data_IF_526712483756
#
_entry.id   IF_526712483756
#
_cell.length_a   1.000
_cell.length_b   1.000
_cell.length_c   1.000
_cell.angle_alpha   90.00
_cell.angle_beta   90.00
_cell.angle_gamma   90.00
#
_symmetry.space_group_name_H-M   'P 1'
#
loop_
_entity.id
_entity.type
_entity.pdbx_description
1 polymer ?
#
# COMPACT_ATOMS: atom_id res chain seq x y z
N UNK A 1 -1.27 -21.57 7.80
CA UNK A 1 -2.26 -20.99 6.82
C UNK A 1 -3.01 -19.41 7.42
N UNK A 2 -3.49 -18.81 7.04
CA UNK A 2 -3.74 -17.77 8.24
C UNK A 2 -5.78 -17.72 7.15
N UNK A 3 -6.17 -18.20 7.77
CA UNK A 3 -7.29 -18.39 6.68
C UNK A 3 -8.32 -16.95 6.38
N UNK A 4 -7.91 -15.93 6.63
CA UNK A 4 -8.61 -14.69 6.66
C UNK A 4 -7.62 -13.92 5.53
N UNK A 5 -6.39 -14.19 5.49
CA UNK A 5 -5.38 -13.51 4.68
C UNK A 5 -5.76 -13.90 2.84
N UNK A 6 -6.42 -13.24 2.00
CA UNK A 6 -6.54 -13.23 1.38
C UNK A 6 -5.57 -12.58 0.15
N UNK A 7 -4.57 -12.90 -0.16
CA UNK A 7 -3.41 -12.15 -0.75
C UNK A 7 -3.64 -12.45 -2.25
N UNK A 8 -3.76 -10.98 -3.29
CA UNK A 8 -4.11 -11.43 -4.75
C UNK A 8 -2.73 -11.46 -5.35
N UNK A 9 -1.55 -10.91 -4.92
CA UNK A 9 -0.43 -10.91 -5.59
C UNK A 9 0.88 -11.77 -4.82
N UNK A 10 0.52 -13.05 -5.37
CA UNK A 10 1.06 -14.14 -5.14
C UNK A 10 2.31 -14.58 -6.15
N UNK A 11 2.31 -14.16 -7.23
CA UNK A 11 3.58 -14.22 -7.93
C UNK A 11 4.49 -13.14 -7.81
N UNK A 12 5.14 -13.09 -6.92
CA UNK A 12 6.32 -11.55 -6.81
C UNK A 12 7.50 -12.24 -7.79
N UNK A 13 8.27 -11.31 -8.36
CA UNK A 13 9.33 -11.10 -8.93
C UNK A 13 10.46 -10.50 -8.22
N UNK A 14 11.66 -10.77 -8.47
CA UNK A 14 12.78 -10.65 -7.97
C UNK A 14 14.14 -10.48 -8.79
N UNK A 15 14.26 -9.48 -8.79
CA UNK A 15 15.89 -9.73 -9.22
C UNK A 15 16.63 -10.69 -9.06
N UNK A 16 17.61 -10.82 -9.92
CA UNK A 16 19.23 -11.77 -10.00
C UNK A 16 19.49 -11.64 -8.87
N UNK A 17 19.08 -12.74 -8.22
CA UNK A 17 20.17 -13.17 -6.99
C UNK A 17 19.40 -12.99 -5.90
N UNK A 18 18.52 -12.41 -5.89
CA UNK A 18 17.60 -12.52 -4.58
C UNK A 18 16.62 -13.43 -4.33
N UNK A 19 16.29 -13.65 -3.50
CA UNK A 19 15.57 -14.78 -2.74
C UNK A 19 14.57 -14.29 -1.70
N UNK A 20 13.71 -14.56 -1.36
CA UNK A 20 12.46 -14.12 -0.50
C UNK A 20 12.00 -15.03 0.58
N UNK A 21 12.18 -15.76 1.61
CA UNK A 21 12.07 -16.31 2.76
C UNK A 21 9.83 -16.36 2.64
N UNK A 22 8.91 -17.33 2.69
CA UNK A 22 7.65 -17.39 2.53
C UNK A 22 6.83 -16.11 3.42
N UNK A 23 7.51 -16.21 4.68
CA UNK A 23 7.21 -15.08 5.33
C UNK A 23 7.48 -13.22 4.87
N UNK A 24 8.53 -12.99 3.81
CA UNK A 24 8.85 -11.87 3.35
C UNK A 24 8.24 -11.82 2.00
N UNK A 25 7.31 -12.92 1.44
CA UNK A 25 7.03 -13.11 0.40
C UNK A 25 5.34 -12.42 0.91
N UNK A 26 5.08 -13.44 1.62
CA UNK A 26 3.84 -12.80 2.45
C UNK A 26 3.66 -11.17 2.37
N UNK A 27 4.43 -10.44 3.37
CA UNK A 27 4.53 -9.56 3.54
C UNK A 27 4.05 -8.00 1.96
N UNK A 28 5.39 -8.76 1.08
CA UNK A 28 5.64 -8.18 -0.04
C UNK A 28 4.24 -8.42 -0.41
N UNK A 29 3.73 -9.42 -0.77
CA UNK A 29 2.31 -9.63 -1.25
C UNK A 29 1.13 -9.06 -0.86
N UNK A 30 1.25 -8.33 0.47
CA UNK A 30 0.47 -7.75 1.03
C UNK A 30 0.04 -6.24 0.64
N UNK A 31 1.62 -5.80 0.65
CA UNK A 31 1.80 -4.32 0.51
C UNK A 31 1.58 -4.42 -0.92
N UNK A 32 2.03 -4.83 -1.86
CA UNK A 32 1.23 -4.80 -3.36
C UNK A 32 0.08 -5.05 -3.46
N UNK A 33 -1.03 -5.69 -2.66
CA UNK A 33 -2.24 -5.64 -3.34
C UNK A 33 -2.55 -4.28 -2.13
N UNK A 34 -2.10 -3.62 -1.05
CA UNK A 34 -2.64 -2.30 -0.72
C UNK A 34 -2.34 -1.39 -1.93
N UNK A 35 -1.03 -1.57 -2.73
CA UNK A 35 -1.12 -0.37 -3.37
C UNK A 35 -1.57 -0.57 -4.33
N UNK A 36 -2.13 -1.44 -4.83
CA UNK A 36 -3.29 -2.06 -5.98
C UNK A 36 -4.76 -1.13 -5.11
N UNK A 37 -5.13 -0.71 -4.11
CA UNK A 37 -6.08 -0.55 -3.73
C UNK A 37 -6.85 -1.83 -3.08
N UNK A 38 -6.43 -2.64 -2.63
CA UNK A 38 -6.99 -3.93 -2.13
C UNK A 38 -6.85 -4.17 -0.38
N UNK A 39 -7.19 -2.89 0.18
CA UNK A 39 -6.46 -3.38 1.52
C UNK A 39 -7.73 -4.18 2.20
N UNK A 40 -7.15 -4.86 3.99
CA UNK A 40 -8.51 -5.46 4.17
C UNK A 40 -7.55 -4.88 5.86
N UNK A 41 -8.34 -5.19 6.69
CA UNK A 41 -8.16 -5.72 7.95
C UNK A 41 -7.20 -6.76 8.15
N UNK A 42 -7.19 -7.69 8.00
CA UNK A 42 -6.65 -8.73 7.56
C UNK A 42 -4.95 -8.75 7.35
N UNK A 43 -4.55 -7.85 6.34
CA UNK A 43 -3.61 -7.76 5.18
C UNK A 43 -2.92 -6.90 6.67
N UNK A 44 -3.41 -5.93 7.24
CA UNK A 44 -3.06 -4.49 7.85
C UNK A 44 -2.85 -5.15 9.52
N UNK A 45 -3.10 -6.59 9.57
CA UNK A 45 -2.60 -7.36 10.66
C UNK A 45 -1.28 -7.81 10.89
N UNK A 46 -0.61 -7.49 9.67
CA UNK A 46 0.98 -7.46 9.85
C UNK A 46 1.39 -6.52 9.40
N UNK A 47 0.88 -5.49 10.13
CA UNK A 47 1.65 -4.35 10.69
C UNK A 47 1.80 -4.33 12.07
N UNK A 48 2.60 -3.96 12.66
CA UNK A 48 2.72 -3.18 14.18
C UNK A 48 1.54 -1.89 14.31
N UNK A 49 1.33 -2.19 15.68
CA UNK A 49 0.16 -1.11 16.01
C UNK A 49 0.81 0.69 15.81
N UNK A 50 2.06 0.47 15.97
CA UNK A 50 2.92 1.70 15.96
C UNK A 50 3.37 2.05 14.56
N UNK A 51 3.15 1.01 13.65
CA UNK A 51 3.35 1.09 12.23
C UNK A 51 3.46 2.41 11.66
N UNK A 52 4.21 3.19 10.34
CA UNK A 52 4.44 4.10 9.87
C UNK A 52 4.43 3.93 8.51
N UNK A 53 3.36 4.33 7.40
CA UNK A 53 3.22 4.77 5.78
C UNK A 53 3.59 5.83 5.80
N UNK A 54 4.79 6.08 4.95
CA UNK A 54 5.63 7.39 4.51
C UNK A 54 5.71 7.44 3.05
N UNK A 55 5.27 8.64 2.53
CA UNK A 55 5.83 8.78 1.19
C UNK A 55 6.06 10.36 1.19
N UNK A 56 6.40 10.79 -0.43
CA UNK A 56 7.14 12.33 -0.58
C UNK A 56 6.15 13.18 -0.17
N UNK A 57 4.17 13.15 0.03
CA UNK A 57 3.70 14.40 1.00
C UNK A 57 3.29 14.10 1.94
N UNK A 58 3.05 12.56 2.83
CA UNK A 58 2.46 11.66 3.86
C UNK A 58 2.82 11.24 4.61
N UNK A 59 3.06 11.13 5.85
CA UNK A 59 3.48 10.59 7.04
C UNK A 59 2.17 10.14 7.49
N UNK A 60 1.79 8.77 7.86
CA UNK A 60 0.92 8.43 8.83
C UNK A 60 1.63 7.04 9.49
N UNK A 61 1.59 7.76 10.56
CA UNK A 61 2.19 7.15 12.22
C UNK A 61 0.45 6.61 13.35
N UNK A 62 0.83 5.03 13.12
CA UNK A 62 0.19 4.31 14.05
C UNK A 62 -1.14 3.81 12.78
N UNK A 63 -1.75 2.46 13.87
CA UNK A 63 -2.73 2.32 13.24
C UNK A 63 -3.61 3.01 12.65
N UNK A 64 -4.38 4.07 13.21
CA UNK A 64 -5.37 4.87 12.77
C UNK A 64 -5.03 5.56 11.65
N UNK A 65 -4.13 6.13 11.43
CA UNK A 65 -3.70 7.02 9.98
C UNK A 65 -3.17 5.91 8.97
N UNK A 66 -2.77 4.88 9.49
CA UNK A 66 -2.07 3.67 8.53
C UNK A 66 -3.47 3.30 7.35
N UNK A 67 -4.21 3.19 8.23
CA UNK A 67 -5.41 2.03 7.98
C UNK A 67 -6.08 3.39 7.21
N UNK A 68 -6.28 4.53 7.66
CA UNK A 68 -7.10 5.76 7.06
C UNK A 68 -6.15 5.90 5.52
N UNK A 69 -4.90 5.65 5.46
CA UNK A 69 -4.55 6.24 4.25
C UNK A 69 -5.08 4.86 3.28
N UNK A 70 -4.79 3.79 3.79
CA UNK A 70 -4.90 2.43 2.44
C UNK A 70 -6.25 2.80 2.38
N UNK A 71 -7.27 2.47 2.82
CA UNK A 71 -8.71 3.03 2.72
C UNK A 71 -8.66 4.05 2.11
N UNK A 72 -8.62 4.56 2.06
CA UNK A 72 -8.46 6.61 1.40
C UNK A 72 -8.07 6.18 0.44
N UNK A 73 -6.67 5.34 -0.18
CA UNK A 73 -5.83 5.00 -1.45
C UNK A 73 -7.19 4.40 -2.29
N UNK A 74 -8.35 3.38 -2.06
CA UNK A 74 -9.21 2.74 -2.37
C UNK A 74 -10.13 3.97 -2.52
N UNK A 75 -10.61 4.39 -2.05
CA UNK A 75 -11.48 5.36 -2.01
C UNK A 75 -11.49 6.56 -3.26
N UNK A 76 -10.34 6.74 -3.14
CA UNK A 76 -9.78 8.17 -4.13
C UNK A 76 -9.56 7.82 -5.33
N UNK A 77 -9.31 6.43 -5.97
CA UNK A 77 -9.20 6.28 -7.42
C UNK A 77 -10.18 4.95 -7.81
N UNK A 78 -10.44 5.85 -9.31
CA UNK A 78 -11.81 4.52 -9.67
C UNK A 78 -10.72 3.41 -10.19
N UNK A 79 -9.56 3.81 -10.65
CA UNK A 79 -8.61 2.28 -11.09
C UNK A 79 -7.30 2.40 -10.27
N UNK A 80 -6.48 1.53 -10.22
CA UNK A 80 -5.04 1.16 -10.04
C UNK A 80 -4.95 0.06 -10.20
N UNK A 81 -3.95 0.35 -11.16
CA UNK A 81 -2.87 -1.03 -12.28
C UNK A 81 -1.07 -1.07 -11.97
N UNK A 82 -1.20 -2.04 -11.02
CA UNK A 82 0.39 -2.14 -10.91
C UNK A 82 0.77 -2.56 -12.26
N UNK A 83 1.22 -2.21 -12.97
CA UNK A 83 2.35 -2.20 -14.24
C UNK A 83 3.12 -3.43 -13.78
N UNK A 84 4.23 -3.20 -13.15
CA UNK A 84 4.86 -3.76 -12.57
C UNK A 84 5.88 -3.79 -11.35
N UNK A 85 6.73 -4.79 -10.85
CA UNK A 85 7.24 -4.42 -9.52
C UNK A 85 8.31 -5.32 -9.63
N UNK A 86 9.65 -5.23 -8.91
CA UNK A 86 10.94 -6.02 -8.68
C UNK A 86 11.10 -6.13 -7.53
N UNK A 87 11.71 -6.61 -6.70
CA UNK A 87 12.51 -7.23 -5.39
C UNK A 87 13.52 -7.15 -5.45
N UNK A 88 14.38 -5.80 -5.39
CA UNK A 88 15.89 -5.71 -5.64
C UNK A 88 16.51 -6.10 -4.19
N UNK A 89 16.16 -5.99 -2.95
CA UNK A 89 16.63 -6.26 -1.80
C UNK A 89 15.36 -7.15 -1.33
N UNK A 90 16.06 -8.22 -0.46
CA UNK A 90 15.42 -9.30 0.80
C UNK A 90 15.78 -8.87 2.01
N UNK A 91 16.45 -7.70 2.32
CA UNK A 91 17.31 -7.42 3.82
C UNK A 91 15.77 -7.01 4.39
N UNK A 92 16.80 -5.80 5.38
CA UNK A 92 15.70 -4.81 6.46
C UNK A 92 16.12 -3.75 5.67
N UNK A 93 15.21 -2.60 5.03
CA UNK A 93 14.35 -3.32 4.47
C UNK A 93 14.41 -3.94 3.32
N UNK A 94 12.88 -5.02 2.97
CA UNK A 94 12.93 -5.15 1.87
C UNK A 94 12.45 -4.32 1.00
N UNK A 95 13.14 -4.00 -0.65
CA UNK A 95 13.04 -3.04 -1.29
C UNK A 95 12.80 -3.61 -2.60
N UNK A 96 11.84 -2.74 -3.19
CA UNK A 96 11.22 -3.16 -4.46
C UNK A 96 10.70 -1.82 -5.48
N UNK A 97 11.80 -1.88 -6.61
CA UNK A 97 10.93 -1.50 -7.64
C UNK A 97 9.52 -1.28 -8.26
N UNK A 98 8.55 -0.32 -8.01
CA UNK A 98 6.85 -0.54 -8.24
C UNK A 98 6.85 0.40 -9.32
N UNK A 99 5.81 0.14 -10.68
CA UNK A 99 4.87 1.23 -11.09
C UNK A 99 3.69 0.80 -11.48
N UNK A 100 2.87 2.20 -11.24
CA UNK A 100 1.51 1.53 -10.86
C UNK A 100 0.92 3.15 -11.25
N UNK A 101 -0.19 2.78 -12.25
CA UNK A 101 -1.53 3.65 -12.75
C UNK A 101 -2.25 3.94 -11.99
N UNK A 102 -2.52 5.34 -11.94
CA UNK A 102 -3.42 5.95 -11.18
C UNK A 102 -4.77 6.58 -11.68
N UNK A 103 -5.65 6.28 -11.56
CA UNK A 103 -6.87 6.88 -12.10
C UNK A 103 -7.62 7.53 -11.44
N UNK A 104 -8.37 8.75 -11.32
CA UNK A 104 -8.61 9.36 -10.46
C UNK A 104 -10.51 9.32 -10.04
N UNK A 105 -11.08 8.81 -9.17
CA UNK A 105 -12.28 8.60 -9.72
C UNK A 105 -13.30 10.45 -9.99
N UNK A 106 -14.25 10.06 -11.01
CA UNK A 106 -14.93 10.87 -11.54
C UNK A 106 -14.05 11.75 -12.26
N UNK A 107 -13.63 11.96 -12.09
CA UNK A 107 -12.28 13.04 -13.31
C UNK A 107 -11.53 12.39 -14.35
N UNK A 108 -11.45 11.50 -14.06
CA UNK A 108 -10.95 9.86 -15.12
C UNK A 108 -9.24 10.36 -15.70
N UNK A 109 -8.82 11.19 -15.22
CA UNK A 109 -7.71 11.57 -15.02
C UNK A 109 -6.32 10.46 -14.31
N UNK A 110 -5.45 10.15 -15.30
CA UNK A 110 -4.36 9.04 -15.10
C UNK A 110 -3.26 9.95 -15.05
N UNK A 111 -2.23 8.70 -14.24
CA UNK A 111 -0.65 8.68 -14.70
C UNK A 111 -0.32 7.84 -13.91
N UNK A 112 1.15 7.43 -14.21
CA UNK A 112 2.02 6.42 -14.00
C UNK A 112 3.09 6.95 -12.87
N UNK A 113 2.66 6.31 -12.20
CA UNK A 113 4.14 6.79 -10.68
C UNK A 113 4.93 5.21 -10.91
N UNK A 114 6.27 5.59 -10.81
CA UNK A 114 7.11 5.06 -10.59
C UNK A 114 8.00 4.76 -9.03
N UNK A 115 7.81 4.27 -8.28
CA UNK A 115 8.50 3.92 -6.63
C UNK A 115 9.82 3.59 -6.26
N UNK A 116 10.26 3.56 -5.45
CA UNK A 116 10.63 2.47 -4.51
C UNK A 116 10.25 2.44 -3.32
N UNK A 117 9.63 1.37 -3.20
CA UNK A 117 8.84 1.12 -2.11
C UNK A 117 10.08 0.42 -0.92
N UNK A 118 10.47 0.60 0.06
CA UNK A 118 10.76 0.14 1.37
C UNK A 118 10.13 -0.70 2.13
N UNK A 119 10.27 -1.61 2.59
CA UNK A 119 9.37 -2.76 3.80
C UNK A 119 10.16 -2.73 4.77
N UNK A 120 10.41 -2.25 5.75
CA UNK A 120 10.90 -2.52 7.19
C UNK A 120 9.75 -3.37 8.09
N UNK A 121 10.90 -4.27 8.71
CA UNK A 121 10.31 -5.19 9.02
C UNK A 121 10.81 -6.05 11.09
N UNK A 122 9.71 -6.61 11.71
CA UNK A 122 10.72 -6.92 12.58
C UNK A 122 9.50 -7.96 13.47
N UNK A 123 10.29 -9.21 13.88
CA UNK A 123 9.56 -10.39 14.39
C UNK A 123 8.31 -10.45 13.48
N UNK A 124 8.50 -10.37 12.17
CA UNK A 124 7.29 -10.98 11.11
C UNK A 124 6.11 -9.79 11.19
N UNK A 125 6.48 -8.65 11.48
CA UNK A 125 5.21 -7.78 11.04
C UNK A 125 5.58 -6.16 10.43
N UNK A 126 5.52 -5.78 10.17
CA UNK A 126 5.95 -4.17 9.14
C UNK A 126 5.91 -3.44 10.65
N UNK A 127 7.49 -2.76 10.33
CA UNK A 127 7.25 -1.49 11.16
C UNK A 127 6.82 -0.12 10.33
N UNK A 128 7.30 -0.36 8.97
CA UNK A 128 7.73 0.93 7.60
C UNK A 128 7.54 0.44 6.38
N UNK A 129 6.44 1.12 5.31
CA UNK A 129 6.15 1.43 4.75
C UNK A 129 6.90 2.62 3.93
N UNK A 130 8.25 2.53 3.23
CA UNK A 130 8.27 3.65 2.92
C UNK A 130 8.41 3.61 1.34
N UNK A 131 7.48 4.76 0.54
CA UNK A 131 7.52 4.79 -1.07
C UNK A 131 8.03 6.22 -1.08
N UNK A 132 9.01 5.95 -1.78
CA UNK A 132 9.62 7.25 -2.51
C UNK A 132 9.71 6.87 -4.24
N UNK A 133 8.90 8.74 -4.77
CA UNK A 133 8.83 8.42 -6.06
C UNK A 133 9.79 8.26 -6.79
N UNK A 134 10.24 8.26 -8.26
CA UNK A 134 11.37 8.48 -8.95
C UNK A 134 10.69 9.72 -10.14
N UNK A 135 11.46 10.48 -10.24
CA UNK A 135 11.34 11.38 -11.15
C UNK A 135 10.36 12.50 -10.70
N UNK A 136 9.01 12.70 -11.81
CA UNK A 136 8.43 13.71 -11.13
C UNK A 136 7.11 13.65 -10.93
N UNK A 137 6.94 14.62 -9.64
CA UNK A 137 6.04 14.37 -8.77
C UNK A 137 4.34 14.49 -9.30
N UNK A 138 3.56 13.51 -8.93
CA UNK A 138 2.36 13.94 -9.35
C UNK A 138 2.02 15.47 -9.43
N UNK A 139 1.04 15.46 -10.45
CA UNK A 139 0.39 17.24 -10.84
C UNK A 139 -0.90 17.16 -10.97
N UNK A 140 -1.77 17.84 -11.03
CA UNK A 140 -3.45 18.36 -11.05
C UNK A 140 -4.20 17.54 -10.37
N UNK A 141 -5.34 16.96 -11.40
CA UNK A 141 -5.84 15.82 -10.03
C UNK A 141 -5.69 15.14 -9.27
N UNK A 142 -4.58 14.46 -10.29
CA UNK A 142 -3.72 12.87 -9.19
C UNK A 142 -3.08 13.87 -8.15
N UNK A 143 -2.16 15.06 -8.14
CA UNK A 143 -1.61 15.30 -7.08
C UNK A 143 -2.76 15.91 -5.84
N UNK A 144 -3.79 16.17 -6.31
CA UNK A 144 -4.79 16.72 -5.32
C UNK A 144 -5.74 15.44 -4.99
N UNK A 145 -5.85 14.44 -4.68
CA UNK A 145 -6.32 12.71 -4.74
C UNK A 145 -5.36 12.72 -4.09
N UNK A 146 -4.03 12.55 -4.10
CA UNK A 146 -2.60 12.17 -3.32
C UNK A 146 -3.35 13.21 -2.11
N UNK A 147 -3.45 14.85 -2.02
CA UNK A 147 -2.71 15.45 -0.94
C UNK A 147 -4.72 15.53 -0.12
N UNK A 148 -5.37 15.37 -0.47
CA UNK A 148 -6.96 14.96 -0.36
C UNK A 148 -6.54 13.85 0.91
N UNK A 149 -5.89 12.56 1.11
CA UNK A 149 -5.70 11.11 1.54
C UNK A 149 -4.88 12.02 2.45
N UNK A 150 -4.00 13.07 2.66
CA UNK A 150 -3.09 13.69 3.74
C UNK A 150 -4.53 14.38 4.70
N UNK A 151 -5.42 15.01 4.26
CA UNK A 151 -6.44 15.91 5.07
C UNK A 151 -7.05 14.37 5.72
N UNK A 152 -7.17 13.17 5.25
CA UNK A 152 -8.08 12.30 5.58
C UNK A 152 -7.24 11.12 6.41
N UNK A 153 -6.41 11.90 6.86
CA UNK A 153 -5.59 10.81 8.52
C UNK A 153 -6.89 11.38 9.10
N UNK A 154 -7.19 12.47 9.30
CA UNK A 154 -8.69 12.62 10.23
C UNK A 154 -9.68 11.91 9.95
N UNK A 155 -9.91 10.53 10.89
CA UNK A 155 -10.49 9.28 11.23
C UNK A 155 -12.09 9.64 10.45
N UNK A 156 -12.57 11.31 10.32
CA UNK A 156 -14.06 11.38 9.82
C UNK A 156 -14.51 11.39 8.50
N UNK A 157 -13.26 11.23 7.64
CA UNK A 157 -13.50 11.53 6.30
C UNK A 157 -13.73 10.29 5.74
N UNK A 158 -12.50 9.40 5.98
CA UNK A 158 -12.72 7.91 5.47
C UNK A 158 -13.24 6.76 6.59
N UNK A 159 -14.23 6.49 5.75
CA UNK A 159 -14.90 5.15 7.04
C UNK A 159 -13.66 3.72 7.03
N UNK A 160 -13.12 3.24 7.49
CA UNK A 160 -12.46 2.41 7.93
C UNK A 160 -13.44 1.07 8.38
N UNK A 161 -13.43 -0.15 8.51
CA UNK A 161 -14.13 -1.16 8.21
C UNK A 161 -14.20 -1.38 9.67
N UNK A 162 -15.33 -1.47 10.45
CA UNK A 162 -15.60 -1.98 11.91
C UNK A 162 -14.99 -3.31 12.48
N UNK A 163 -15.07 -4.23 11.71
CA UNK A 163 -14.69 -5.41 11.77
C UNK A 163 -14.44 -6.17 10.23
N UNK A 164 -14.28 -7.00 10.25
CA UNK A 164 -14.40 -8.25 9.23
C UNK A 164 -15.60 -8.34 8.49
N UNK A 165 -16.28 -8.29 8.95
CA UNK A 165 -18.22 -8.07 8.24
C UNK A 165 -18.10 -7.48 7.28
N UNK A 166 -18.20 -5.97 8.04
CA UNK A 166 -18.19 -4.64 7.01
C UNK A 166 -16.86 -4.75 6.33
N UNK A 167 -15.63 -5.42 6.35
CA UNK A 167 -14.74 -5.38 5.40
C UNK A 167 -14.73 -6.10 4.18
N UNK A 168 -15.40 -7.22 4.47
CA UNK A 168 -15.97 -8.22 3.35
C UNK A 168 -17.26 -7.88 2.45
N UNK A 169 -17.99 -6.62 2.93
CA UNK A 169 -19.21 -6.32 2.01
C UNK A 169 -18.24 -5.22 1.29
N UNK A 170 -17.32 -4.46 1.72
CA UNK A 170 -16.85 -3.75 0.34
C UNK A 170 -15.55 -4.47 -0.42
N UNK A 171 -16.24 -6.18 -0.19
CA UNK A 171 -15.29 -6.98 -1.75
C UNK A 171 -13.91 -6.96 -0.85
N UNK A 172 -13.73 -6.24 0.17
CA UNK A 172 -12.22 -6.77 0.38
C UNK A 172 -11.87 -8.02 1.09
#
# INVERSE_FOLDING_TARGET
MSSGLNIENTNIKTAAGVTLEEQQKTLVGSVLDLFAGRPSLEKLQLWKDEGVFEDPITIAEGRKQYEAQWYGLQSAFSEIERLDHEVTSSGNPISMNLKTRYKVKGVGMEQTISSVVNIFHEGGKITKVQDKWNGKLPEGAIANAFRNLNSVTVPKIISVPKNKEEDAARGN
#
